data_IF_892753078316
#
_entry.id   IF_892753078316
#
_cell.length_a   1.000
_cell.length_b   1.000
_cell.length_c   1.000
_cell.angle_alpha   90.00
_cell.angle_beta   90.00
_cell.angle_gamma   90.00
#
_symmetry.space_group_name_H-M   'P 1'
#
loop_
_entity.id
_entity.type
_entity.pdbx_description
1 polymer ?
#
# COMPACT_ATOMS: atom_id res chain seq x y z
N UNK A 1 -7.63 -45.51 -36.00
CA UNK A 1 -6.90 -45.75 -34.49
C UNK A 1 -6.66 -44.46 -33.88
N UNK A 2 -8.08 -43.73 -33.44
CA UNK A 2 -7.81 -42.57 -32.53
C UNK A 2 -7.05 -43.21 -31.28
N UNK A 3 -6.09 -42.67 -31.17
CA UNK A 3 -5.23 -42.45 -29.67
C UNK A 3 -5.85 -42.09 -28.64
N UNK A 4 -6.09 -42.81 -27.49
CA UNK A 4 -6.42 -42.31 -26.42
C UNK A 4 -5.72 -41.61 -25.73
N UNK A 5 -5.53 -40.27 -24.92
CA UNK A 5 -4.67 -39.97 -24.22
C UNK A 5 -4.27 -41.09 -22.94
N UNK A 6 -3.36 -41.33 -22.53
CA UNK A 6 -2.79 -42.02 -21.59
C UNK A 6 -3.16 -41.41 -19.64
N UNK A 7 -3.59 -42.45 -18.67
CA UNK A 7 -4.04 -42.39 -17.52
C UNK A 7 -3.21 -41.12 -16.84
N UNK A 8 -2.43 -41.05 -16.96
CA UNK A 8 -1.22 -39.72 -17.05
C UNK A 8 -1.60 -39.35 -17.57
N UNK A 9 -2.10 -38.93 -19.01
CA UNK A 9 -1.89 -37.18 -19.31
C UNK A 9 -3.75 -36.79 -18.84
N UNK A 10 -4.35 -37.71 -18.19
CA UNK A 10 -5.80 -37.26 -18.26
C UNK A 10 -5.54 -36.97 -16.50
N UNK A 11 -4.62 -37.38 -15.94
CA UNK A 11 -4.39 -36.99 -14.15
C UNK A 11 -3.60 -35.67 -14.21
N UNK A 12 -2.53 -35.58 -15.49
CA UNK A 12 -1.94 -34.49 -15.10
C UNK A 12 -3.03 -33.01 -15.89
N UNK A 13 -3.54 -33.61 -16.83
CA UNK A 13 -4.80 -32.38 -17.24
C UNK A 13 -6.18 -32.46 -15.92
N UNK A 14 -6.63 -32.98 -15.47
CA UNK A 14 -7.01 -32.96 -14.25
C UNK A 14 -6.47 -32.23 -13.15
N UNK A 15 -5.54 -32.61 -12.74
CA UNK A 15 -4.51 -31.87 -11.79
C UNK A 15 -4.49 -30.41 -12.08
N UNK A 16 -3.49 -29.98 -13.21
CA UNK A 16 -3.92 -28.92 -14.08
C UNK A 16 -4.90 -27.89 -14.18
N UNK A 17 -6.27 -28.68 -14.38
CA UNK A 17 -7.82 -27.92 -14.10
C UNK A 17 -8.16 -27.94 -12.96
N UNK A 18 -7.49 -28.46 -12.21
CA UNK A 18 -8.07 -28.63 -10.55
C UNK A 18 -7.04 -27.47 -9.71
N UNK A 19 -6.05 -27.07 -10.28
CA UNK A 19 -4.81 -26.03 -9.87
C UNK A 19 -5.49 -24.79 -10.33
N UNK A 20 -6.10 -24.83 -11.79
CA UNK A 20 -6.43 -23.51 -12.45
C UNK A 20 -7.98 -23.26 -11.99
N UNK A 21 -8.86 -24.08 -11.54
CA UNK A 21 -9.84 -24.28 -10.33
C UNK A 21 -9.43 -23.22 -8.97
N UNK A 22 -8.15 -23.76 -8.90
CA UNK A 22 -7.81 -23.27 -7.52
C UNK A 22 -7.43 -21.30 -7.30
N UNK A 23 -6.95 -20.92 -8.42
CA UNK A 23 -6.97 -19.27 -8.36
C UNK A 23 -8.53 -18.60 -8.14
N UNK A 24 -8.24 -17.87 -7.14
CA UNK A 24 -8.99 -17.00 -6.89
C UNK A 24 -9.56 -15.41 -7.44
N UNK A 25 -8.42 -15.46 -8.11
CA UNK A 25 -8.24 -14.65 -9.52
C UNK A 25 -8.03 -14.39 -10.78
N UNK A 26 -8.03 -13.89 -11.92
CA UNK A 26 -7.69 -13.68 -13.04
C UNK A 26 -6.43 -13.55 -12.95
N UNK A 27 -5.94 -14.58 -14.37
CA UNK A 27 -4.11 -13.83 -14.37
C UNK A 27 -4.03 -12.52 -14.82
N UNK A 28 -2.80 -11.85 -14.15
CA UNK A 28 -2.26 -10.74 -14.38
C UNK A 28 -1.69 -10.83 -15.68
N UNK A 29 -2.78 -9.60 -16.73
CA UNK A 29 -2.29 -9.80 -18.14
C UNK A 29 -0.58 -8.81 -18.49
N UNK A 30 0.19 -9.06 -19.22
CA UNK A 30 1.63 -8.35 -19.53
C UNK A 30 1.09 -7.05 -19.69
N UNK A 31 0.15 -6.81 -20.31
CA UNK A 31 -0.01 -5.41 -20.46
C UNK A 31 -0.28 -4.21 -19.31
N UNK A 32 -0.84 -4.83 -17.75
CA UNK A 32 -0.75 -4.54 -16.70
C UNK A 32 0.27 -4.56 -16.15
N UNK A 33 1.52 -5.24 -16.40
CA UNK A 33 2.98 -5.69 -15.45
C UNK A 33 3.51 -4.23 -16.80
N UNK A 34 3.18 -4.01 -18.08
CA UNK A 34 4.24 -3.22 -18.83
C UNK A 34 3.34 -1.68 -18.49
N UNK A 35 2.32 -1.67 -17.75
CA UNK A 35 1.74 -0.39 -17.37
C UNK A 35 2.64 -0.03 -16.16
N UNK A 36 2.57 -1.14 -15.20
CA UNK A 36 3.29 -0.96 -13.83
C UNK A 36 4.34 -0.49 -14.11
N UNK A 37 5.32 -1.11 -14.74
CA UNK A 37 6.69 -1.23 -15.06
C UNK A 37 6.93 0.74 -15.35
N UNK A 38 6.04 1.29 -16.37
CA UNK A 38 6.17 2.10 -17.51
C UNK A 38 5.63 3.21 -16.27
N UNK A 39 4.57 2.98 -15.57
CA UNK A 39 3.55 4.21 -14.88
C UNK A 39 4.11 4.65 -13.94
N UNK A 40 4.58 2.85 -13.16
CA UNK A 40 4.56 3.20 -11.81
C UNK A 40 3.23 2.78 -10.81
N UNK A 41 2.04 2.26 -11.46
CA UNK A 41 1.44 1.88 -11.23
C UNK A 41 -0.03 0.52 -12.22
N UNK A 42 -0.92 0.10 -11.98
CA UNK A 42 -1.45 -0.86 -12.78
C UNK A 42 -3.01 -0.77 -11.73
N UNK A 43 -4.07 -1.21 -12.62
CA UNK A 43 -5.24 -1.45 -12.11
C UNK A 43 -6.25 -2.37 -13.00
N UNK A 44 -6.62 -3.74 -11.82
CA UNK A 44 -6.78 -4.66 -12.60
C UNK A 44 -8.63 -4.49 -12.08
N UNK A 45 -9.41 -4.67 -12.93
CA UNK A 45 -10.90 -4.42 -12.63
C UNK A 45 -11.13 -5.85 -12.60
N UNK A 46 -12.13 -6.63 -11.77
CA UNK A 46 -12.75 -8.17 -12.27
C UNK A 46 -11.54 -9.06 -11.59
N UNK A 47 -10.95 -9.08 -10.38
CA UNK A 47 -10.08 -9.40 -10.34
C UNK A 47 -9.63 -10.26 -9.61
N UNK A 48 -11.14 -10.76 -8.63
CA UNK A 48 -11.16 -11.91 -7.94
C UNK A 48 -12.19 -12.52 -9.07
N UNK A 49 -11.88 -13.89 -9.55
CA UNK A 49 -12.49 -14.61 -11.21
C UNK A 49 -13.60 -14.61 -10.65
N UNK A 50 -14.64 -15.22 -9.27
CA UNK A 50 -15.80 -14.98 -9.15
C UNK A 50 -16.69 -14.60 -8.15
N UNK A 51 -17.37 -13.24 -8.79
CA UNK A 51 -17.91 -11.78 -8.09
C UNK A 51 -18.47 -12.59 -6.28
N UNK A 52 -19.52 -13.77 -6.69
CA UNK A 52 -19.82 -14.17 -5.22
C UNK A 52 -18.63 -14.52 -4.44
N UNK A 53 -17.50 -14.93 -4.74
CA UNK A 53 -16.19 -15.21 -3.45
C UNK A 53 -15.91 -13.41 -3.17
N UNK A 54 -15.87 -12.94 -3.96
CA UNK A 54 -15.35 -11.33 -3.56
C UNK A 54 -16.73 -10.75 -2.58
N UNK A 55 -18.09 -10.72 -3.18
CA UNK A 55 -18.68 -10.43 -1.98
C UNK A 55 -18.87 -11.22 -0.77
N UNK A 56 -18.55 -12.65 -0.68
CA UNK A 56 -18.28 -13.27 0.63
C UNK A 56 -17.70 -12.78 1.34
N UNK A 57 -16.11 -12.48 1.26
CA UNK A 57 -15.01 -11.99 1.60
C UNK A 57 -15.12 -10.20 2.01
N UNK A 58 -16.10 -9.34 1.25
CA UNK A 58 -16.56 -8.13 2.05
C UNK A 58 -17.53 -8.50 3.20
N UNK A 59 -18.45 -9.63 3.22
CA UNK A 59 -19.73 -9.75 4.42
C UNK A 59 -18.54 -9.94 5.63
N UNK A 60 -17.85 -11.39 4.96
CA UNK A 60 -16.81 -11.55 6.31
C UNK A 60 -16.02 -10.78 6.90
N UNK A 61 -15.43 -9.86 6.46
CA UNK A 61 -14.64 -8.15 6.88
C UNK A 61 -16.06 -7.88 7.20
N UNK A 62 -17.04 -7.23 6.87
CA UNK A 62 -18.02 -6.79 7.51
C UNK A 62 -18.57 -7.06 8.88
N UNK A 63 -18.64 -8.48 8.88
CA UNK A 63 -19.06 -9.25 10.09
C UNK A 63 -18.27 -9.10 11.33
N UNK A 64 -16.72 -8.40 10.71
CA UNK A 64 -16.07 -8.57 12.15
C UNK A 64 -16.36 -7.89 13.00
N UNK A 65 -16.23 -7.60 14.31
CA UNK A 65 -16.35 -7.24 15.30
C UNK A 65 -15.23 -5.80 15.47
N UNK A 66 -15.53 -4.81 15.63
CA UNK A 66 -15.45 -3.89 15.71
C UNK A 66 -14.64 -2.95 17.18
N UNK A 67 -13.28 -3.26 17.77
CA UNK A 67 -13.08 -2.50 18.68
C UNK A 67 -13.04 -1.25 19.07
N UNK A 68 -14.36 -0.83 19.60
CA UNK A 68 -14.63 0.64 19.93
C UNK A 68 -14.01 1.12 20.57
N UNK A 69 -13.28 0.40 21.65
CA UNK A 69 -12.11 1.08 22.74
C UNK A 69 -11.57 2.43 22.43
N UNK A 70 -12.67 3.59 21.99
CA UNK A 70 -12.42 5.17 22.11
C UNK A 70 -11.81 5.17 23.99
N UNK A 71 -10.80 4.58 24.29
CA UNK A 71 -10.43 4.70 25.48
C UNK A 71 -10.02 6.22 25.33
N UNK A 72 -10.62 6.73 26.42
CA UNK A 72 -10.11 8.55 26.31
C UNK A 72 -8.70 8.11 26.77
N UNK A 73 -8.05 8.27 25.31
CA UNK A 73 -6.55 8.60 25.29
C UNK A 73 -5.86 9.89 25.61
N UNK A 74 -6.14 10.34 27.00
CA UNK A 74 -5.20 11.23 27.19
C UNK A 74 -3.62 11.00 26.32
N UNK A 75 -3.74 11.81 25.21
CA UNK A 75 -2.69 11.74 23.52
C UNK A 75 -1.55 11.72 24.10
N UNK A 76 -0.65 11.35 25.15
CA UNK A 76 0.68 11.48 25.83
C UNK A 76 1.19 10.21 26.48
N UNK A 77 0.77 9.20 25.23
CA UNK A 77 1.59 7.89 25.97
C UNK A 77 3.31 8.07 25.57
N UNK A 78 3.48 8.58 26.43
CA UNK A 78 5.15 8.18 27.01
C UNK A 78 5.51 6.83 26.62
N UNK A 79 5.64 6.21 25.38
CA UNK A 79 6.73 4.88 25.86
C UNK A 79 7.94 4.94 26.01
N UNK A 80 8.27 5.07 27.43
CA UNK A 80 9.66 4.55 28.24
C UNK A 80 10.43 4.02 27.15
N UNK A 81 11.62 3.80 26.60
CA UNK A 81 12.52 2.56 26.16
C UNK A 81 12.51 1.52 26.30
N UNK A 82 11.96 0.92 26.10
CA UNK A 82 12.27 -0.83 26.45
C UNK A 82 11.78 -1.56 27.14
N UNK A 83 10.39 -2.40 26.61
CA UNK A 83 9.93 -3.30 27.11
C UNK A 83 8.87 -3.60 26.15
N UNK A 84 8.87 -4.23 24.52
CA UNK A 84 7.60 -5.20 24.30
C UNK A 84 7.25 -6.08 25.51
N UNK A 85 6.68 -6.01 26.11
CA UNK A 85 6.22 -6.60 27.26
C UNK A 85 5.51 -7.70 26.53
N UNK A 86 6.18 -9.05 26.65
CA UNK A 86 5.57 -10.57 25.64
C UNK A 86 4.50 -11.19 26.14
N UNK A 87 3.68 -10.28 27.13
CA UNK A 87 2.61 -10.64 28.09
C UNK A 87 1.42 -10.40 27.32
N UNK A 88 1.48 -9.49 26.15
CA UNK A 88 0.20 -10.08 25.33
C UNK A 88 -0.14 -10.76 23.83
N UNK A 89 0.70 -12.16 24.36
CA UNK A 89 0.95 -13.50 23.61
C UNK A 89 -0.36 -14.44 24.38
N UNK A 90 -0.85 -13.86 25.35
CA UNK A 90 -2.18 -14.58 25.50
C UNK A 90 -3.50 -14.55 25.67
N UNK A 91 -3.85 -12.84 25.06
CA UNK A 91 -5.23 -12.98 24.73
C UNK A 91 -5.66 -13.67 23.51
N UNK A 92 -6.41 -14.32 23.59
CA UNK A 92 -7.06 -15.03 22.57
C UNK A 92 -7.23 -14.12 21.66
N UNK A 93 -6.68 -14.70 20.75
CA UNK A 93 -7.07 -14.40 19.08
C UNK A 93 -8.56 -13.91 18.64
N UNK A 94 -8.76 -13.28 19.20
CA UNK A 94 -10.42 -12.93 18.40
C UNK A 94 -9.91 -12.14 17.40
N UNK A 95 -10.08 -12.29 16.16
CA UNK A 95 -10.49 -11.62 14.89
C UNK A 95 -10.99 -10.17 15.09
N UNK A 96 -10.87 -9.04 15.51
CA UNK A 96 -11.09 -7.72 15.53
C UNK A 96 -10.73 -6.65 14.85
N UNK A 97 -11.61 -5.94 14.20
CA UNK A 97 -11.17 -4.42 13.52
C UNK A 97 -10.52 -3.78 14.76
N UNK A 98 -9.42 -2.98 14.47
CA UNK A 98 -8.92 -1.77 15.69
C UNK A 98 -8.87 -0.50 15.10
N UNK A 99 -8.92 0.60 16.06
CA UNK A 99 -8.97 1.79 15.27
C UNK A 99 -7.38 1.57 14.72
N UNK A 100 -7.22 2.41 13.20
CA UNK A 100 -5.85 2.62 12.50
C UNK A 100 -5.65 3.76 13.57
N UNK A 101 -3.88 3.29 14.19
CA UNK A 101 -3.12 4.27 14.85
C UNK A 101 -1.80 4.74 14.19
N UNK A 102 -1.64 6.07 13.98
CA UNK A 102 -0.15 6.27 13.56
C UNK A 102 0.55 6.81 14.52
N UNK A 103 1.79 6.16 14.67
CA UNK A 103 2.58 6.58 15.24
C UNK A 103 3.96 7.73 14.60
N UNK A 104 3.84 8.70 15.49
CA UNK A 104 4.73 9.97 15.24
C UNK A 104 5.60 10.00 16.22
N UNK A 105 7.33 10.54 15.77
CA UNK A 105 8.16 10.60 16.98
C UNK A 105 8.42 11.65 16.88
N UNK A 106 8.27 13.00 17.33
CA UNK A 106 9.14 14.29 17.80
C UNK A 106 10.46 14.16 17.99
N UNK A 107 11.31 14.46 17.33
CA UNK A 107 12.93 13.55 17.07
C UNK A 107 13.17 15.03 17.95
N UNK A 108 12.93 16.30 18.09
CA UNK A 108 13.53 17.27 18.82
C UNK A 108 12.79 17.64 20.41
N UNK A 109 12.00 16.57 20.35
CA UNK A 109 11.61 16.35 22.07
C UNK A 109 11.88 15.31 22.37
N UNK A 110 12.21 14.02 21.66
CA UNK A 110 12.32 13.16 21.84
C UNK A 110 11.23 12.11 22.43
N UNK A 111 9.71 12.49 22.05
CA UNK A 111 8.52 12.01 22.24
C UNK A 111 8.42 11.39 20.90
N UNK A 112 7.71 10.27 21.23
CA UNK A 112 6.61 9.37 20.54
C UNK A 112 5.22 9.71 21.06
N UNK A 113 4.55 9.91 19.91
CA UNK A 113 2.93 10.17 19.75
C UNK A 113 2.08 9.17 18.97
N UNK A 114 0.40 8.92 19.34
CA UNK A 114 0.11 7.59 19.15
C UNK A 114 -0.96 8.30 18.37
N UNK A 115 -1.67 8.76 17.16
CA UNK A 115 -2.68 9.39 16.65
C UNK A 115 -3.79 8.26 16.69
N UNK A 116 -5.43 7.95 16.67
CA UNK A 116 -6.24 7.54 16.02
C UNK A 116 -6.46 8.19 14.94
N UNK A 117 -6.32 7.21 13.63
CA UNK A 117 -7.55 8.07 13.04
C UNK A 117 -8.75 7.73 12.47
N UNK A 118 -9.27 8.55 13.06
CA UNK A 118 -11.18 8.89 12.74
C UNK A 118 -11.73 8.00 12.10
N UNK A 119 -12.83 7.25 12.28
CA UNK A 119 -13.26 6.14 11.27
C UNK A 119 -12.63 5.32 10.69
N UNK A 120 -11.06 4.77 10.58
CA UNK A 120 -10.67 3.64 10.10
C UNK A 120 -10.02 2.68 11.18
N UNK A 121 -10.60 2.02 10.54
CA UNK A 121 -9.95 0.29 11.32
C UNK A 121 -9.93 -0.94 10.68
N UNK A 122 -8.63 -1.75 11.34
CA UNK A 122 -7.72 -2.48 10.50
C UNK A 122 -7.53 -3.43 11.60
N UNK A 123 -7.11 -5.07 10.58
CA UNK A 123 -7.36 -6.36 11.07
C UNK A 123 -5.83 -6.49 10.63
N UNK A 124 -4.66 -7.07 10.60
CA UNK A 124 -3.45 -7.69 10.34
C UNK A 124 -3.57 -8.80 10.15
N UNK A 125 -3.42 -9.42 8.99
CA UNK A 125 -3.85 -11.03 8.97
C UNK A 125 -2.47 -11.35 9.00
N UNK A 126 -2.51 -12.69 10.18
CA UNK A 126 -1.09 -13.21 10.39
C UNK A 126 -1.51 -14.44 10.07
N UNK A 127 -0.43 -15.52 9.57
CA UNK A 127 -0.54 -17.05 9.60
C UNK A 127 -0.58 -17.91 10.71
N UNK A 128 -1.81 -18.57 11.12
CA UNK A 128 -2.05 -19.18 12.31
C UNK A 128 -0.73 -19.80 12.47
N UNK A 129 0.41 -19.69 13.49
CA UNK A 129 1.59 -20.52 13.54
C UNK A 129 0.61 -22.05 14.13
N UNK A 130 0.52 -23.10 13.01
CA UNK A 130 0.18 -24.09 13.50
C UNK A 130 1.21 -25.27 14.76
N UNK A 131 0.29 -24.74 16.10
CA UNK A 131 0.55 -25.43 17.42
C UNK A 131 -0.49 -27.02 17.14
N UNK A 132 0.54 -27.70 16.73
CA UNK A 132 -0.11 -29.21 17.02
C UNK A 132 -1.41 -29.18 18.33
N UNK A 133 -2.20 -28.33 18.56
CA UNK A 133 -3.32 -28.68 19.55
C UNK A 133 -4.33 -29.26 18.90
N UNK A 134 -4.89 -30.35 18.71
CA UNK A 134 -6.15 -31.43 18.74
C UNK A 134 -7.39 -29.98 18.95
N UNK A 135 -7.71 -29.58 17.18
CA UNK A 135 -8.72 -29.16 17.15
C UNK A 135 -10.24 -29.63 18.20
N UNK A 136 -9.91 -29.46 19.35
CA UNK A 136 -11.69 -30.08 20.02
C UNK A 136 -12.61 -29.07 18.64
N UNK A 137 -13.23 -30.24 18.20
CA UNK A 137 -14.41 -30.06 17.65
C UNK A 137 -15.45 -29.52 18.93
N UNK A 138 -15.90 -28.00 18.74
CA UNK A 138 -16.97 -27.58 19.35
C UNK A 138 -16.85 -26.22 20.33
N UNK A 139 -15.55 -25.87 19.65
CA UNK A 139 -15.78 -24.11 20.04
C UNK A 139 -16.39 -23.12 18.73
N UNK A 140 -17.34 -22.41 19.43
CA UNK A 140 -18.29 -21.61 18.20
C UNK A 140 -16.92 -20.32 18.07
N UNK A 141 -15.98 -20.16 17.08
CA UNK A 141 -14.76 -19.58 16.82
C UNK A 141 -15.29 -18.68 15.98
N UNK A 142 -15.87 -17.64 16.39
CA UNK A 142 -15.98 -16.32 15.55
C UNK A 142 -14.54 -15.90 15.72
N UNK A 143 -13.60 -16.55 14.38
CA UNK A 143 -12.74 -16.22 13.83
C UNK A 143 -12.74 -15.62 12.34
N UNK A 144 -11.75 -15.17 11.85
CA UNK A 144 -11.72 -15.23 10.18
C UNK A 144 -12.36 -16.35 9.52
N UNK A 145 -13.16 -16.03 8.66
CA UNK A 145 -14.22 -17.21 8.24
C UNK A 145 -13.18 -17.94 7.13
N UNK A 146 -13.40 -18.71 6.45
CA UNK A 146 -13.39 -19.77 5.58
C UNK A 146 -12.50 -19.18 4.35
N UNK A 147 -13.71 -17.95 3.76
CA UNK A 147 -13.05 -17.61 2.09
C UNK A 147 -12.28 -16.64 2.19
N UNK A 148 -11.74 -15.99 3.54
CA UNK A 148 -10.59 -14.68 3.94
C UNK A 148 -9.46 -15.69 3.88
N UNK A 149 -9.32 -16.81 5.25
CA UNK A 149 -8.49 -17.75 5.20
C UNK A 149 -8.15 -18.52 3.75
N UNK A 150 -8.64 -18.67 3.02
CA UNK A 150 -8.34 -19.16 1.87
C UNK A 150 -7.95 -18.31 0.75
N UNK A 151 -8.36 -16.82 0.97
CA UNK A 151 -7.49 -16.28 0.05
C UNK A 151 -6.37 -15.43 0.46
N UNK A 152 -6.22 -15.47 2.24
CA UNK A 152 -5.01 -15.31 2.77
C UNK A 152 -3.95 -16.07 2.29
N UNK A 153 -4.06 -17.66 1.94
CA UNK A 153 -3.23 -18.56 2.60
C UNK A 153 -2.59 -18.48 0.86
N UNK A 154 -3.82 -18.20 -0.24
CA UNK A 154 -3.38 -18.31 -1.79
C UNK A 154 -2.45 -17.40 -2.46
N UNK A 155 -2.81 -15.79 -1.21
CA UNK A 155 -2.00 -14.30 -1.72
C UNK A 155 -0.55 -15.22 -1.37
N UNK A 156 -0.18 -15.64 -0.20
CA UNK A 156 1.00 -16.13 -0.31
C UNK A 156 1.69 -17.12 -0.75
N UNK A 157 1.28 -18.00 -1.53
CA UNK A 157 1.39 -18.77 -2.41
C UNK A 157 1.62 -18.67 -3.90
N UNK A 158 0.85 -17.91 -4.35
CA UNK A 158 0.69 -17.55 -5.74
C UNK A 158 0.70 -16.21 -6.12
N UNK A 159 0.59 -15.22 -5.34
CA UNK A 159 0.16 -13.82 -6.13
C UNK A 159 1.75 -13.19 -6.04
N UNK A 160 2.90 -13.44 -5.75
CA UNK A 160 4.12 -13.07 -6.10
C UNK A 160 4.12 -14.00 -7.82
N UNK A 161 4.41 -14.95 -7.89
CA UNK A 161 4.49 -15.64 -8.97
C UNK A 161 3.68 -15.50 -9.98
N UNK A 162 2.47 -15.10 -9.93
CA UNK A 162 1.29 -14.33 -10.79
C UNK A 162 1.91 -13.03 -10.96
N UNK A 163 2.61 -11.77 -10.58
CA UNK A 163 3.05 -10.44 -11.10
C UNK A 163 4.31 -10.94 -11.93
N UNK A 164 4.92 -11.95 -10.88
CA UNK A 164 6.60 -12.16 -11.28
C UNK A 164 6.30 -12.81 -13.60
N UNK A 165 5.54 -13.67 -13.45
CA UNK A 165 5.10 -13.90 -13.94
C UNK A 165 4.49 -13.50 -15.84
N UNK A 166 4.31 -12.31 -15.22
CA UNK A 166 2.90 -11.12 -16.30
C UNK A 166 3.95 -10.42 -16.58
N UNK A 167 5.62 -9.85 -15.67
CA UNK A 167 6.06 -9.40 -16.15
C UNK A 167 7.69 -9.90 -16.85
N UNK A 168 7.72 -11.17 -16.63
CA UNK A 168 8.48 -11.97 -17.14
C UNK A 168 9.52 -11.49 -18.93
N UNK A 169 8.61 -11.13 -19.63
CA UNK A 169 9.08 -10.72 -20.79
C UNK A 169 9.32 -8.88 -20.94
N UNK A 170 8.58 -8.29 -19.86
CA UNK A 170 8.25 -6.90 -19.58
C UNK A 170 9.97 -5.87 -19.15
N UNK A 171 10.51 -5.34 -19.84
CA UNK A 171 11.26 -4.34 -19.95
C UNK A 171 11.65 -3.84 -18.67
N UNK A 172 12.48 -4.09 -17.35
CA UNK A 172 12.08 -3.72 -16.07
C UNK A 172 10.50 -4.08 -15.45
N UNK A 173 10.64 -5.21 -15.81
CA UNK A 173 9.21 -5.55 -14.80
C UNK A 173 10.09 -5.88 -13.63
N UNK A 174 8.43 -5.66 -12.43
CA UNK A 174 8.43 -5.69 -11.03
C UNK A 174 9.01 -7.64 -10.78
N UNK A 175 9.94 -7.29 -10.24
CA UNK A 175 10.36 -8.82 -9.13
C UNK A 175 10.06 -8.61 -7.47
N UNK A 176 8.89 -9.82 -7.34
CA UNK A 176 8.54 -9.58 -5.75
C UNK A 176 8.82 -11.12 -5.68
N UNK A 177 9.34 -11.15 -4.15
CA UNK A 177 9.73 -12.51 -3.77
C UNK A 177 8.06 -13.31 -3.21
N UNK A 178 8.31 -14.44 -3.60
CA UNK A 178 7.41 -15.47 -3.33
C UNK A 178 7.39 -16.16 -2.09
N UNK A 179 6.65 -16.08 -1.39
CA UNK A 179 5.77 -16.66 0.27
C UNK A 179 5.45 -16.53 0.96
N UNK A 180 4.86 -17.00 1.91
CA UNK A 180 4.20 -16.30 3.02
C UNK A 180 4.82 -15.36 4.09
N UNK A 181 6.16 -15.43 4.08
CA UNK A 181 7.21 -14.71 4.84
C UNK A 181 7.14 -12.95 4.53
N UNK A 182 7.60 -13.00 3.19
CA UNK A 182 7.21 -11.77 1.92
C UNK A 182 6.18 -10.83 1.52
N UNK A 183 5.08 -11.13 2.58
CA UNK A 183 4.12 -10.31 2.42
C UNK A 183 3.12 -10.18 3.56
N UNK A 184 2.37 -9.10 3.61
CA UNK A 184 1.36 -8.80 4.75
C UNK A 184 0.57 -8.40 4.07
N UNK A 185 -0.69 -8.63 4.52
CA UNK A 185 -2.41 -8.37 4.49
C UNK A 185 -2.32 -7.89 5.61
N UNK A 186 -3.65 -6.90 5.51
CA UNK A 186 -4.51 -6.01 6.19
C UNK A 186 -5.61 -5.73 5.93
N UNK A 187 -6.58 -6.15 6.19
CA UNK A 187 -7.93 -5.85 5.90
C UNK A 187 -8.25 -4.37 6.58
N UNK A 188 -9.20 -3.23 5.90
CA UNK A 188 -9.46 -1.96 6.38
C UNK A 188 -11.35 -1.93 6.00
N UNK A 189 -12.08 -1.33 7.41
CA UNK A 189 -13.03 -0.55 6.61
C UNK A 189 -12.19 1.03 7.33
N UNK A 190 -12.86 1.93 6.50
CA UNK A 190 -13.45 3.30 6.40
C UNK A 190 -14.34 3.95 6.56
N UNK A 191 -14.73 4.13 7.40
CA UNK A 191 -16.54 5.35 7.77
C UNK A 191 -16.18 7.05 7.31
N UNK A 192 -14.70 7.46 7.61
CA UNK A 192 -14.85 8.91 7.55
C UNK A 192 -13.51 9.50 7.52
N UNK A 193 -12.27 8.34 7.49
CA UNK A 193 -10.99 9.09 7.39
C UNK A 193 -10.24 9.03 5.99
N UNK A 194 -9.05 9.84 6.11
CA UNK A 194 -8.34 9.74 5.19
C UNK A 194 -6.83 9.60 5.61
N UNK A 195 -6.50 9.33 4.34
CA UNK A 195 -4.92 9.31 4.65
C UNK A 195 -4.00 10.41 3.91
N UNK A 196 -2.92 10.64 4.32
CA UNK A 196 -2.30 11.73 4.04
C UNK A 196 -1.05 11.46 2.94
N UNK A 197 -0.36 12.01 2.22
CA UNK A 197 0.56 11.30 1.33
C UNK A 197 1.80 11.19 2.11
N UNK A 198 1.91 10.09 1.62
CA UNK A 198 3.01 9.09 1.98
C UNK A 198 3.61 8.07 1.04
N UNK A 199 4.35 7.70 1.19
CA UNK A 199 5.45 6.02 0.63
C UNK A 199 5.00 4.99 1.80
N UNK A 200 4.43 4.03 0.74
CA UNK A 200 4.22 2.64 1.50
C UNK A 200 5.46 2.05 2.28
N UNK A 201 6.98 2.17 1.44
CA UNK A 201 8.28 2.26 2.25
C UNK A 201 8.52 3.49 2.38
N UNK A 202 9.33 3.55 3.37
CA UNK A 202 9.44 4.86 3.46
C UNK A 202 11.31 5.00 3.16
N UNK A 203 11.69 4.02 2.95
CA UNK A 203 13.00 3.55 2.90
C UNK A 203 13.48 3.08 4.74
N UNK A 204 14.67 2.75 4.58
CA UNK A 204 15.88 1.84 5.65
C UNK A 204 15.54 0.52 5.77
N UNK A 205 16.80 0.15 6.22
CA UNK A 205 17.15 -1.50 6.34
C UNK A 205 16.40 -2.74 6.31
N UNK A 206 15.24 -1.91 6.90
CA UNK A 206 14.40 -2.98 7.55
C UNK A 206 12.83 -3.63 6.28
N UNK A 207 12.83 -2.30 5.39
CA UNK A 207 11.78 -1.66 4.74
C UNK A 207 11.37 -2.84 3.42
N UNK A 208 11.23 -3.68 3.02
CA UNK A 208 11.64 -4.59 1.39
C UNK A 208 10.22 -4.74 0.73
N UNK A 209 8.81 -3.78 1.00
CA UNK A 209 7.95 -3.63 0.60
C UNK A 209 8.01 -2.66 -1.22
N UNK A 210 7.87 -3.77 -1.69
CA UNK A 210 8.09 -3.66 -3.27
C UNK A 210 6.74 -3.10 -3.88
N UNK A 211 6.14 -4.08 -3.78
CA UNK A 211 4.36 -3.59 -4.36
C UNK A 211 3.04 -3.28 -3.38
N UNK A 212 2.41 -2.49 -3.56
CA UNK A 212 1.36 -2.11 -2.88
C UNK A 212 -0.10 -3.01 -3.69
N UNK A 213 -0.81 -3.54 -3.35
CA UNK A 213 -1.80 -4.19 -3.72
C UNK A 213 -3.24 -3.70 -3.19
N UNK A 214 -4.32 -3.06 -3.72
CA UNK A 214 -5.45 -2.98 -2.91
C UNK A 214 -6.51 -2.91 -3.57
N UNK A 215 -6.78 -4.63 -2.99
CA UNK A 215 -8.31 -4.97 -3.42
C UNK A 215 -9.60 -4.04 -2.99
N UNK A 216 -10.53 -3.56 -3.78
CA UNK A 216 -11.68 -3.31 -3.07
C UNK A 216 -12.94 -3.80 -2.91
N UNK A 217 -13.95 -3.86 -2.49
CA UNK A 217 -14.42 -4.55 -2.16
C UNK A 217 -16.14 -4.22 -2.27
N UNK A 218 -16.43 -2.69 -2.99
CA UNK A 218 -17.71 -1.71 -2.20
C UNK A 218 -18.15 -1.97 -3.58
N UNK A 219 -19.73 -2.51 -3.80
CA UNK A 219 -20.75 -2.80 -4.33
C UNK A 219 -21.57 -1.42 -5.39
N UNK A 220 -21.67 -0.77 -3.97
CA UNK A 220 -22.42 0.54 -4.18
C UNK A 220 -21.75 1.68 -4.69
N UNK A 221 -20.62 1.74 -4.67
CA UNK A 221 -19.62 3.38 -5.15
C UNK A 221 -20.27 4.16 -5.71
N UNK A 222 -20.43 5.43 -5.48
CA UNK A 222 -20.49 6.96 -6.02
C UNK A 222 -19.64 7.67 -5.74
N UNK A 223 -19.46 8.45 -6.32
CA UNK A 223 -18.15 9.12 -6.39
C UNK A 223 -18.54 10.51 -5.66
N UNK A 224 -19.43 10.52 -5.08
CA UNK A 224 -19.93 11.67 -3.76
C UNK A 224 -19.35 10.61 -2.40
N UNK A 225 -19.19 9.23 -2.40
CA UNK A 225 -18.98 8.66 -1.32
C UNK A 225 -17.15 8.79 -1.23
N UNK A 226 -16.40 9.64 -1.76
CA UNK A 226 -14.93 9.98 -1.79
C UNK A 226 -14.14 8.33 -1.63
N UNK A 227 -13.14 8.38 -0.53
CA UNK A 227 -12.57 7.44 -0.40
C UNK A 227 -11.48 6.82 -1.88
N UNK A 228 -11.56 7.65 -3.06
CA UNK A 228 -10.65 7.15 -3.67
C UNK A 228 -9.32 7.42 -3.49
N UNK A 229 -8.23 6.61 -4.22
CA UNK A 229 -6.74 6.89 -3.90
C UNK A 229 -6.24 7.54 -5.01
N UNK A 230 -5.28 8.56 -4.62
CA UNK A 230 -5.00 9.22 -5.08
C UNK A 230 -3.42 8.76 -5.94
N UNK A 231 -2.42 8.43 -6.82
CA UNK A 231 -1.60 8.24 -7.24
C UNK A 231 -0.89 9.50 -7.58
N UNK A 232 0.50 9.80 -7.53
CA UNK A 232 1.01 11.05 -8.01
C UNK A 232 2.66 10.15 -8.54
N UNK A 233 2.58 9.93 -9.62
CA UNK A 233 3.60 9.34 -10.39
C UNK A 233 4.31 10.65 -10.22
N UNK A 234 6.05 10.57 -10.55
CA UNK A 234 6.29 11.65 -9.88
C UNK A 234 6.67 12.82 -11.07
N UNK A 235 6.30 13.87 -11.37
CA UNK A 235 5.82 14.77 -12.51
C UNK A 235 4.99 14.35 -13.69
N UNK A 236 4.42 13.27 -13.05
CA UNK A 236 3.40 13.01 -13.78
C UNK A 236 1.86 12.99 -13.80
N UNK A 237 0.36 12.79 -14.11
CA UNK A 237 -0.88 13.56 -13.93
C UNK A 237 -1.01 13.32 -12.09
N UNK A 238 -1.60 13.49 -11.83
CA UNK A 238 -2.51 13.19 -10.52
C UNK A 238 -3.98 12.12 -10.94
N UNK A 239 -3.39 10.87 -10.44
CA UNK A 239 -4.27 9.38 -11.13
C UNK A 239 -5.14 9.77 -9.58
N UNK A 240 -6.69 9.58 -10.06
CA UNK A 240 -7.49 9.64 -8.97
C UNK A 240 -8.22 8.00 -8.89
N UNK A 241 -8.31 6.96 -8.62
CA UNK A 241 -8.85 5.70 -9.13
C UNK A 241 -9.69 5.37 -7.81
N UNK A 242 -10.74 5.06 -8.47
CA UNK A 242 -12.09 5.00 -7.35
C UNK A 242 -11.70 3.49 -6.77
N UNK A 243 -12.75 3.69 -5.51
CA UNK A 243 -12.66 2.30 -4.46
C UNK A 243 -14.02 1.07 -5.26
N UNK A 244 -13.97 1.13 -6.47
CA UNK A 244 -15.49 -0.07 -6.74
C UNK A 244 -14.91 -1.64 -6.64
N UNK A 245 -15.93 -1.87 -6.79
CA UNK A 245 -15.88 -3.29 -5.93
C UNK A 245 -15.10 -4.23 -6.90
N UNK A 246 -14.33 -5.36 -6.33
CA UNK A 246 -13.58 -6.31 -7.23
C UNK A 246 -12.98 -5.50 -8.10
N UNK A 247 -12.09 -4.62 -7.70
CA UNK A 247 -10.75 -3.92 -8.63
C UNK A 247 -9.52 -4.06 -7.68
N UNK A 248 -8.77 -4.43 -8.33
CA UNK A 248 -7.18 -4.13 -7.31
C UNK A 248 -6.66 -3.29 -8.21
N UNK A 249 -5.95 -2.57 -7.35
CA UNK A 249 -4.88 -0.90 -7.76
C UNK A 249 -3.50 -1.78 -6.94
N UNK A 250 -2.69 -1.23 -8.04
CA UNK A 250 -1.38 -2.08 -7.92
C UNK A 250 -0.52 -0.91 -8.22
N UNK A 251 0.89 -0.56 -7.18
CA UNK A 251 1.51 0.51 -7.64
C UNK A 251 2.74 0.54 -6.48
N UNK A 252 4.15 0.42 -6.82
CA UNK A 252 5.13 0.68 -6.85
C UNK A 252 5.03 1.59 -4.88
N UNK A 253 5.42 0.27 -4.28
CA UNK A 253 5.28 1.10 -2.89
C UNK A 253 6.66 2.33 -2.26
N UNK A 254 7.64 2.25 -3.08
CA UNK A 254 8.83 2.98 -2.49
C UNK A 254 8.75 4.28 -3.58
N UNK A 255 8.41 4.09 -4.81
CA UNK A 255 8.61 4.94 -6.31
C UNK A 255 7.31 5.80 -6.14
N UNK A 256 5.66 5.32 -5.70
CA UNK A 256 4.47 5.75 -5.93
C UNK A 256 4.29 6.68 -4.62
N UNK A 257 4.13 7.84 -4.68
CA UNK A 257 3.66 9.45 -3.84
C UNK A 257 2.09 8.89 -4.12
N UNK A 258 1.44 8.74 -2.94
CA UNK A 258 -0.03 8.46 -2.57
C UNK A 258 -0.84 9.12 -1.54
N UNK A 259 -1.76 9.19 -1.73
CA UNK A 259 -2.86 9.15 -0.59
C UNK A 259 -4.22 9.26 -0.80
N UNK A 260 -5.15 8.40 0.27
CA UNK A 260 -6.57 8.50 0.61
C UNK A 260 -7.43 9.57 1.04
N UNK A 261 -8.31 10.28 -0.45
CA UNK A 261 -9.44 10.83 -0.06
C UNK A 261 -10.53 10.49 1.00
N UNK A 262 -10.70 11.19 1.88
CA UNK A 262 -11.76 11.11 2.69
C UNK A 262 -12.85 10.57 2.33
N UNK A 263 -13.45 9.30 2.94
CA UNK A 263 -14.10 8.18 2.86
C UNK A 263 -15.27 9.39 3.69
N UNK A 264 -16.73 9.21 2.84
CA UNK A 264 -17.87 10.13 3.28
C UNK A 264 -18.85 9.28 2.66
N UNK A 265 -20.05 8.95 3.48
CA UNK A 265 -21.46 8.47 2.89
C UNK A 265 -21.43 7.42 2.22
N UNK A 266 -20.10 6.23 2.28
CA UNK A 266 -20.60 4.80 2.13
C UNK A 266 -21.45 3.91 2.50
N UNK A 267 -22.56 3.35 1.50
CA UNK A 267 -23.46 2.37 1.89
C UNK A 267 -22.79 1.70 2.77
N UNK A 268 -23.74 0.77 3.92
CA UNK A 268 -23.00 -0.16 4.80
C UNK A 268 -22.29 0.12 5.84
N UNK A 269 -21.11 -0.54 6.10
CA UNK A 269 -20.20 -0.26 6.53
C UNK A 269 -19.03 0.75 6.52
N UNK A 270 -19.28 1.26 5.02
CA UNK A 270 -17.88 2.07 4.98
C UNK A 270 -17.36 1.70 3.52
N UNK A 271 -16.02 2.03 3.25
CA UNK A 271 -14.72 1.92 2.10
C UNK A 271 -14.18 0.50 3.18
N UNK A 272 -14.75 -0.87 2.31
CA UNK A 272 -14.02 -2.15 2.26
C UNK A 272 -12.52 -2.09 1.32
N UNK A 273 -11.94 -2.88 2.41
CA UNK A 273 -11.09 -3.17 1.21
C UNK A 273 -9.28 -4.31 2.21
N UNK A 274 -8.96 -4.77 1.13
CA UNK A 274 -7.86 -5.24 1.49
C UNK A 274 -6.42 -4.83 1.12
N UNK A 275 -5.32 -4.57 1.66
CA UNK A 275 -4.41 -4.01 1.49
C UNK A 275 -3.05 -5.78 1.25
N UNK A 276 -2.29 -5.51 0.73
CA UNK A 276 -1.07 -6.57 0.51
C UNK A 276 -0.05 -5.98 0.13
N UNK A 277 0.87 -6.07 0.59
CA UNK A 277 2.17 -5.66 0.58
C UNK A 277 3.16 -6.79 0.25
N UNK A 278 3.78 -6.66 -1.18
CA UNK A 278 4.92 -7.88 -1.47
C UNK A 278 6.44 -7.47 -1.65
N UNK A 279 7.47 -8.57 -1.01
CA UNK A 279 8.17 -7.63 -0.79
C UNK A 279 9.39 -8.13 -2.28
N UNK A 280 10.42 -7.06 -2.24
CA UNK A 280 11.28 -7.06 -3.55
C UNK A 280 12.52 -7.91 -3.22
N UNK A 281 13.22 -8.69 -4.08
CA UNK A 281 14.22 -8.99 -4.05
C UNK A 281 15.50 -8.23 -3.08
N UNK A 282 16.29 -8.76 -2.16
CA UNK A 282 17.07 -8.15 -1.70
C UNK A 282 18.23 -7.42 -2.45
N UNK A 283 18.70 -8.38 -3.38
CA UNK A 283 19.78 -8.02 -4.20
C UNK A 283 19.76 -6.52 -4.88
N UNK A 284 18.26 -6.64 -5.35
CA UNK A 284 18.23 -5.15 -6.19
C UNK A 284 18.29 -3.38 -5.06
N UNK A 285 17.51 -4.43 -3.86
CA UNK A 285 17.74 -2.95 -2.44
C UNK A 285 18.88 -2.67 -2.03
N UNK A 286 20.50 -3.48 -3.04
CA UNK A 286 22.00 -3.23 -2.31
C UNK A 286 21.98 -2.27 -2.86
N UNK A 287 22.06 -1.83 -4.36
CA UNK A 287 22.38 -0.91 -5.03
C UNK A 287 21.60 0.95 -4.46
N UNK A 288 21.73 0.58 -2.98
CA UNK A 288 21.52 1.98 -2.32
C UNK A 288 22.67 3.04 -3.66
N UNK A 289 22.23 3.59 -4.28
CA UNK A 289 23.20 4.82 -4.82
C UNK A 289 23.33 5.74 -3.52
N UNK A 290 25.27 5.21 -3.56
CA UNK A 290 25.80 5.92 -2.49
C UNK A 290 26.22 7.36 -3.03
N UNK A 291 25.36 8.09 -4.59
CA UNK A 291 25.85 8.83 -5.12
C UNK A 291 24.63 9.67 -5.35
N UNK A 292 23.86 9.67 -4.71
CA UNK A 292 22.19 10.58 -5.47
C UNK A 292 22.58 11.94 -5.54
N UNK A 293 23.27 12.41 -4.81
CA UNK A 293 23.77 14.02 -4.04
C UNK A 293 24.25 14.59 -6.07
N UNK A 294 25.59 13.74 -6.14
CA UNK A 294 26.61 14.12 -7.53
C UNK A 294 25.80 13.66 -8.73
N UNK A 295 25.00 12.47 -8.68
CA UNK A 295 24.10 12.41 -10.07
C UNK A 295 22.88 13.51 -10.23
N UNK A 296 21.89 13.98 -9.40
CA UNK A 296 21.17 14.89 -9.45
C UNK A 296 21.89 16.41 -10.04
N UNK A 297 22.89 16.45 -9.52
CA UNK A 297 23.92 17.82 -9.91
C UNK A 297 24.62 17.49 -10.97
N UNK A 298 25.34 16.28 -11.28
CA UNK A 298 25.36 16.40 -13.06
C UNK A 298 24.33 16.19 -14.22
N UNK A 299 23.02 15.89 -13.81
CA UNK A 299 21.95 16.43 -14.32
C UNK A 299 21.57 17.51 -14.10
N UNK A 300 21.70 18.66 -13.39
CA UNK A 300 21.45 19.84 -14.00
C UNK A 300 21.61 20.54 -15.17
N UNK A 301 22.77 19.91 -16.29
CA UNK A 301 23.41 20.50 -16.71
C UNK A 301 22.50 19.67 -18.50
N UNK A 302 21.42 18.19 -17.83
CA UNK A 302 21.10 17.50 -18.55
C UNK A 302 19.56 18.09 -19.40
N UNK A 303 18.89 17.58 -20.40
CA UNK A 303 17.50 17.85 -20.56
C UNK A 303 16.60 17.44 -19.63
N UNK A 304 15.56 18.25 -19.12
CA UNK A 304 14.48 17.75 -17.83
C UNK A 304 13.78 16.43 -17.80
N UNK A 305 13.76 15.73 -19.14
CA UNK A 305 13.66 14.70 -19.03
C UNK A 305 14.17 13.13 -18.50
N UNK A 306 15.91 13.46 -18.78
CA UNK A 306 16.44 12.74 -18.23
C UNK A 306 16.87 13.22 -16.46
N UNK A 307 16.33 14.30 -15.89
CA UNK A 307 16.49 14.38 -14.45
C UNK A 307 15.29 13.49 -13.68
N UNK A 308 14.16 13.91 -15.03
CA UNK A 308 13.04 13.31 -14.82
C UNK A 308 12.69 12.01 -14.30
N UNK A 309 13.54 11.20 -15.53
CA UNK A 309 13.81 9.71 -15.65
C UNK A 309 14.36 9.42 -14.16
N UNK A 310 15.93 9.99 -14.08
CA UNK A 310 16.26 9.63 -12.79
C UNK A 310 15.66 9.60 -11.85
N UNK A 311 14.74 10.61 -11.56
CA UNK A 311 14.24 10.00 -9.76
C UNK A 311 13.24 9.50 -10.22
N UNK A 312 12.60 9.29 -11.13
CA UNK A 312 11.31 8.49 -11.14
C UNK A 312 11.85 6.68 -10.89
N UNK A 313 13.41 6.46 -10.98
CA UNK A 313 13.76 5.29 -10.88
C UNK A 313 14.57 5.26 -9.85
N UNK A 314 15.19 5.82 -9.11
CA UNK A 314 15.45 6.31 -7.77
C UNK A 314 14.67 6.47 -6.62
N UNK A 315 14.39 5.54 -5.73
CA UNK A 315 13.04 5.85 -4.84
C UNK A 315 14.22 6.93 -3.86
N UNK A 316 15.29 6.24 -3.42
CA UNK A 316 15.50 7.89 -2.28
C UNK A 316 15.75 9.01 -2.62
N UNK A 317 16.01 9.21 -4.22
CA UNK A 317 16.22 10.68 -4.65
C UNK A 317 14.42 11.22 -4.81
N UNK A 318 13.78 10.09 -5.36
CA UNK A 318 11.71 10.16 -5.11
C UNK A 318 11.18 10.85 -3.62
N UNK A 319 11.79 10.00 -2.56
CA UNK A 319 11.32 10.55 -1.55
C UNK A 319 12.20 11.74 -1.30
N UNK A 320 13.75 12.14 -1.41
CA UNK A 320 14.26 13.37 -0.84
C UNK A 320 13.38 14.28 -1.50
N UNK A 321 12.92 14.46 -2.46
CA UNK A 321 12.48 15.45 -3.50
C UNK A 321 11.01 15.64 -3.18
N UNK A 322 10.05 14.56 -3.34
CA UNK A 322 8.53 14.39 -3.44
C UNK A 322 7.84 16.03 -2.29
N UNK A 323 8.53 15.84 -0.95
CA UNK A 323 8.27 16.75 -0.02
C UNK A 323 8.58 17.94 -0.28
N UNK A 324 9.56 18.56 -0.72
CA UNK A 324 9.66 19.41 -1.41
C UNK A 324 8.92 20.35 -2.69
N UNK A 325 8.89 19.13 -3.31
CA UNK A 325 8.06 19.40 -5.15
C UNK A 325 6.53 19.30 -4.88
N UNK A 326 5.91 18.90 -3.99
CA UNK A 326 4.48 18.84 -3.93
C UNK A 326 3.96 18.92 -2.38
N UNK A 327 4.68 19.79 -1.81
CA UNK A 327 4.81 20.81 -0.28
C UNK A 327 3.21 21.34 0.32
N UNK A 328 3.16 21.76 -0.81
CA UNK A 328 0.93 22.83 -0.59
C UNK A 328 0.48 20.72 -0.65
N UNK A 329 0.47 20.23 -1.46
CA UNK A 329 -0.25 18.92 -1.59
C UNK A 329 -0.03 18.28 -0.55
N UNK A 330 1.29 17.95 0.50
CA UNK A 330 1.05 17.09 1.53
C UNK A 330 0.34 18.14 2.37
N UNK A 331 0.75 19.48 2.90
CA UNK A 331 0.00 20.14 3.60
C UNK A 331 -1.60 19.90 3.78
N UNK A 332 -2.06 20.39 2.74
CA UNK A 332 -3.65 19.69 2.24
C UNK A 332 -4.04 18.88 3.07
N UNK A 333 -3.24 17.88 2.41
CA UNK A 333 -3.62 16.51 2.79
C UNK A 333 -3.79 15.83 3.97
N UNK A 334 -2.56 16.22 4.94
CA UNK A 334 -2.60 16.28 6.34
C UNK A 334 -3.71 17.17 6.88
N UNK A 335 -4.26 18.23 6.72
CA UNK A 335 -5.37 18.93 6.91
C UNK A 335 -6.48 18.25 6.97
N UNK A 336 -7.20 17.88 6.24
CA UNK A 336 -7.70 16.33 5.92
C UNK A 336 -7.66 15.03 6.45
N UNK A 337 -6.81 14.16 6.91
CA UNK A 337 -6.52 13.34 7.16
C UNK A 337 -6.55 13.42 9.04
N UNK A 338 -6.03 14.44 9.60
CA UNK A 338 -5.80 14.49 11.07
C UNK A 338 -6.58 15.82 11.89
N UNK A 339 -7.89 15.51 11.52
CA UNK A 339 -8.37 16.70 12.72
C UNK A 339 -7.82 16.55 13.83
N UNK A 340 -7.62 17.52 15.07
CA UNK A 340 -7.75 17.26 15.88
C UNK A 340 -6.10 17.62 16.58
N UNK A 341 -5.34 17.38 17.49
CA UNK A 341 -4.70 17.47 18.18
C UNK A 341 -2.88 17.00 17.06
N UNK A 342 -3.50 16.02 16.89
CA UNK A 342 -2.13 15.12 15.97
C UNK A 342 -1.98 16.16 15.26
N UNK A 343 -2.55 17.14 14.24
CA UNK A 343 -2.58 17.66 13.41
C UNK A 343 -1.28 18.82 13.54
N UNK A 344 -1.67 19.06 14.62
CA UNK A 344 -0.44 20.49 14.87
C UNK A 344 1.27 19.94 14.89
N UNK A 345 1.33 18.78 15.34
CA UNK A 345 2.57 18.17 15.05
C UNK A 345 3.35 17.42 13.83
N UNK A 346 1.80 17.13 12.84
CA UNK A 346 1.92 16.46 11.80
C UNK A 346 2.59 17.75 10.81
N UNK A 347 2.18 19.05 11.02
CA UNK A 347 2.08 20.43 10.26
C UNK A 347 3.64 20.83 10.48
N UNK A 348 3.65 21.06 11.68
CA UNK A 348 5.19 21.43 12.23
C UNK A 348 6.75 20.36 11.77
N UNK A 349 6.31 19.16 11.68
CA UNK A 349 7.05 18.26 11.15
C UNK A 349 6.99 17.99 9.74
N UNK A 350 6.23 18.56 8.79
CA UNK A 350 6.03 18.85 7.15
C UNK A 350 6.82 20.26 6.81
N UNK A 351 6.60 20.98 7.85
CA UNK A 351 7.38 22.53 8.21
C UNK A 351 8.75 22.47 8.17
N UNK A 352 9.35 21.47 9.26
CA UNK A 352 10.13 21.47 9.39
C UNK A 352 11.63 20.58 8.60
N UNK A 353 10.40 19.61 7.71
CA UNK A 353 11.01 18.79 6.82
C UNK A 353 11.37 19.85 5.85
N UNK A 354 10.64 20.60 5.21
CA UNK A 354 10.59 21.60 4.29
C UNK A 354 11.97 22.88 4.41
N UNK A 355 11.90 23.15 5.79
CA UNK A 355 12.45 24.23 6.13
C UNK A 355 14.30 23.17 6.34
N UNK A 356 14.71 22.33 6.40
CA UNK A 356 15.56 21.79 6.80
C UNK A 356 16.36 21.51 5.15
N UNK A 357 15.34 21.33 3.99
CA UNK A 357 15.60 21.54 2.46
C UNK A 357 16.24 22.91 2.30
N UNK A 358 15.39 24.06 2.86
CA UNK A 358 16.29 25.04 2.89
C UNK A 358 17.54 26.02 3.22
N UNK A 359 17.18 25.31 4.46
CA UNK A 359 18.61 24.76 5.18
C UNK A 359 19.92 24.57 4.49
N UNK A 360 19.99 23.66 3.63
CA UNK A 360 21.19 22.35 2.70
C UNK A 360 21.87 24.02 2.06
N UNK A 361 23.07 23.82 2.92
CA UNK A 361 24.05 24.81 2.74
C UNK A 361 24.73 24.40 1.06
N UNK A 362 24.10 23.25 0.56
CA UNK A 362 24.77 22.98 -0.80
C UNK A 362 23.73 23.57 -1.80
N UNK A 363 25.00 24.33 -2.62
CA UNK A 363 24.13 25.66 -3.41
C UNK A 363 23.83 24.61 -4.94
N UNK A 364 24.77 23.44 -5.16
CA UNK A 364 24.38 22.81 -6.43
C UNK A 364 22.95 22.12 -6.08
N UNK A 365 22.75 21.84 -4.87
CA UNK A 365 21.81 20.68 -4.28
C UNK A 365 20.47 21.52 -4.31
N UNK A 366 20.57 22.92 -3.87
CA UNK A 366 19.49 23.85 -3.92
C UNK A 366 18.73 23.96 -5.31
N UNK A 367 19.99 24.16 -6.01
CA UNK A 367 19.36 24.39 -7.60
C UNK A 367 18.55 23.42 -8.31
N UNK A 368 19.01 22.08 -7.57
CA UNK A 368 17.98 20.82 -8.34
C UNK A 368 16.86 21.33 -7.72
N UNK A 369 16.60 21.57 -5.95
CA UNK A 369 15.28 21.27 -5.81
C UNK A 369 14.66 22.85 -6.28
N UNK A 370 14.94 23.67 -6.66
CA UNK A 370 14.35 24.94 -7.29
C UNK A 370 13.97 24.46 -8.96
N UNK A 371 14.58 23.89 -9.91
CA UNK A 371 14.55 23.43 -11.03
C UNK A 371 13.50 22.74 -10.80
N UNK A 372 13.22 21.54 -10.17
CA UNK A 372 12.12 20.29 -10.15
C UNK A 372 10.59 20.79 -9.58
N UNK A 373 10.79 22.04 -8.79
CA UNK A 373 9.62 22.74 -8.38
C UNK A 373 9.24 23.75 -9.40
N UNK A 374 10.59 23.99 -10.10
CA UNK A 374 9.83 25.25 -11.78
C UNK A 374 8.72 23.86 -12.40
N UNK A 375 9.66 23.34 -12.68
CA UNK A 375 9.32 22.06 -13.56
C UNK A 375 7.82 21.46 -13.32
N UNK A 376 7.91 21.65 -12.12
CA UNK A 376 6.57 20.88 -11.08
C UNK A 376 5.29 22.13 -11.48
N UNK A 377 5.77 23.60 -11.56
CA UNK A 377 4.59 24.82 -11.50
C UNK A 377 4.45 25.35 -13.22
N UNK A 378 5.26 25.10 -13.81
CA UNK A 378 5.05 25.10 -15.06
C UNK A 378 4.41 23.68 -15.96
N UNK A 379 4.40 22.86 -15.34
CA UNK A 379 3.37 21.64 -15.68
C UNK A 379 1.89 21.85 -15.51
N UNK A 380 1.60 22.80 -14.34
CA UNK A 380 0.74 22.31 -13.48
C UNK A 380 -0.49 22.59 -14.38
N UNK A 381 -0.71 23.47 -15.29
CA UNK A 381 -1.41 23.06 -16.21
C UNK A 381 -1.78 22.00 -17.18
N UNK A 382 -0.69 21.66 -17.63
CA UNK A 382 -1.18 20.50 -18.27
C UNK A 382 -1.15 18.81 -17.62
N UNK A 383 -0.84 19.06 -16.33
CA UNK A 383 -1.34 17.74 -14.93
C UNK A 383 -2.91 17.67 -15.12
N UNK A 384 -3.16 17.01 -15.79
CA UNK A 384 -4.85 16.79 -16.02
C UNK A 384 -4.52 15.73 -15.21
N UNK A 385 -6.00 15.45 -13.73
CA UNK A 385 -6.11 14.45 -13.60
C UNK A 385 -7.05 13.39 -14.07
N UNK A 386 -6.27 12.49 -13.68
CA UNK A 386 -6.82 11.10 -14.56
C UNK A 386 -7.46 10.78 -13.31
N UNK A 387 -9.11 10.51 -13.52
CA UNK A 387 -9.93 9.53 -12.96
C UNK A 387 -10.46 8.18 -13.87
N UNK A 388 -10.00 7.31 -13.13
CA UNK A 388 -10.36 5.89 -13.56
C UNK A 388 -11.26 4.98 -12.57
#
# INVERSE_FOLDING_TARGET
MMGGKSFAEEEEEEEEEEEKKMFFWRPIEPSSAEHLAREGYAVVDDFVRDADTAKTMRDEICSMPIDDDDGDDDDDVEEEDGKESDDDASRRDDARLKPNRTHFTDARKNKRYLFSKPGVFEYDMHMKRSTNRERKEGSDGRGTTKTLERFFEATGKHLADAFNDAAKEVRDGVKVKPGDANRTVKLQINTGGAFPYHFDNPGGAQQNRKLTCILYLNEDYEDKCGGEIVLVPFMGPFVTIRPIFNRLVVFYSETVLHRVNKAVNFPGKGRVCLTIWLDGDDDENCKKNANIRNDLVQLLASPPEDLISYIRQTPDAQRFLSRWTYRDEYEISLLESHPGKGLEHMLEAHEDAVKRQRKIKDEELLRVLERVREMRNGNREEMKIIRL
#
